data_IF_487828204082
#
_entry.id   IF_487828204082
#
_cell.length_a   1.000
_cell.length_b   1.000
_cell.length_c   1.000
_cell.angle_alpha   90.00
_cell.angle_beta   90.00
_cell.angle_gamma   90.00
#
_symmetry.space_group_name_H-M   'P 1'
#
loop_
_entity.id
_entity.type
_entity.pdbx_description
1 polymer ?
#
# COMPACT_ATOMS: atom_id res chain seq x y z
N UNK A 1 7.51 4.30 15.87
CA UNK A 1 5.68 2.78 15.55
C UNK A 1 4.82 3.75 15.40
N UNK A 2 3.87 3.66 14.69
CA UNK A 2 2.80 4.52 14.67
C UNK A 2 1.66 3.96 15.67
N UNK A 3 1.27 4.64 15.87
CA UNK A 3 0.00 4.40 17.06
C UNK A 3 -0.84 3.21 16.80
N UNK A 4 -1.66 2.94 17.39
CA UNK A 4 -2.98 2.25 16.92
C UNK A 4 -4.16 2.98 15.97
N UNK A 5 -4.29 4.04 16.36
CA UNK A 5 -5.33 4.64 15.58
C UNK A 5 -4.79 5.12 13.77
N UNK A 6 -3.37 5.21 13.85
CA UNK A 6 -2.79 5.26 12.28
C UNK A 6 -2.25 4.08 11.40
N UNK A 7 -2.74 2.86 12.55
CA UNK A 7 -2.24 1.72 11.56
C UNK A 7 -3.59 0.95 10.87
N UNK A 8 -4.40 1.24 11.41
CA UNK A 8 -6.09 1.38 11.15
C UNK A 8 -6.50 2.29 9.93
N UNK A 9 -6.34 3.68 10.63
CA UNK A 9 -6.54 4.21 9.16
C UNK A 9 -5.75 3.54 7.82
N UNK A 10 -4.26 3.34 7.74
CA UNK A 10 -3.16 2.72 6.79
C UNK A 10 -4.09 1.70 5.85
N UNK A 11 -4.36 0.89 6.77
CA UNK A 11 -5.19 -0.58 6.90
C UNK A 11 -6.32 0.02 5.80
N UNK A 12 -7.32 0.69 6.11
CA UNK A 12 -8.53 0.82 5.43
C UNK A 12 -7.96 1.42 4.12
N UNK A 13 -6.95 2.58 4.37
CA UNK A 13 -6.54 3.44 2.67
C UNK A 13 -6.21 1.72 1.81
N UNK A 14 -4.99 1.22 2.36
CA UNK A 14 -4.69 0.00 1.70
C UNK A 14 -5.49 -1.04 0.91
N UNK A 15 -7.03 -0.98 2.05
CA UNK A 15 -7.52 -2.36 1.05
C UNK A 15 -8.45 -1.52 -0.08
N UNK A 16 -9.04 -0.33 0.02
CA UNK A 16 -9.67 0.25 -0.30
C UNK A 16 -8.47 0.57 -1.81
N UNK A 17 -7.61 1.15 -1.74
CA UNK A 17 -6.44 1.41 -3.22
C UNK A 17 -6.51 -0.13 -3.56
N UNK A 18 -6.35 -1.15 -2.74
CA UNK A 18 -6.35 -2.55 -3.48
C UNK A 18 -6.77 -3.53 -4.26
N UNK A 19 -8.08 -3.26 -3.42
CA UNK A 19 -9.18 -3.82 -4.18
C UNK A 19 -10.55 -2.91 -5.20
N UNK A 20 -10.00 -1.73 -4.98
CA UNK A 20 -10.63 -0.87 -5.66
C UNK A 20 -12.20 -0.34 -5.63
N UNK A 21 -12.47 0.11 -3.66
CA UNK A 21 -14.06 0.03 -3.36
C UNK A 21 -13.66 1.13 -1.97
N UNK A 22 -15.03 1.64 -1.96
CA UNK A 22 -14.40 2.28 -0.15
C UNK A 22 -14.77 1.76 0.58
N UNK A 23 -14.62 2.57 1.30
CA UNK A 23 -14.74 2.08 2.97
C UNK A 23 -15.97 1.81 3.23
N UNK A 24 -17.07 2.45 2.71
CA UNK A 24 -18.33 1.99 3.26
C UNK A 24 -19.08 0.99 2.33
N UNK A 25 -18.34 0.79 1.48
CA UNK A 25 -18.59 -0.25 0.83
C UNK A 25 -17.93 -1.90 1.60
N UNK A 26 -16.71 -1.89 2.34
CA UNK A 26 -16.33 -2.48 3.38
C UNK A 26 -17.31 -2.81 4.14
N UNK A 27 -17.78 -2.14 4.75
CA UNK A 27 -19.16 -2.01 6.02
C UNK A 27 -20.05 -2.77 5.62
N UNK A 28 -20.59 -2.38 4.41
CA UNK A 28 -22.26 -2.35 3.20
C UNK A 28 -22.41 -3.69 3.45
N UNK A 29 -23.27 -4.19 2.60
CA UNK A 29 -24.09 -5.57 2.53
C UNK A 29 -24.04 -6.42 0.96
N UNK A 30 -23.07 -5.05 0.05
CA UNK A 30 -22.31 -5.64 -1.04
C UNK A 30 -21.65 -6.90 -1.07
N UNK A 31 -22.88 -8.13 -1.94
CA UNK A 31 -21.53 -9.06 -2.15
C UNK A 31 -20.70 -9.65 -3.46
N UNK A 32 -20.68 -8.44 -4.07
CA UNK A 32 -19.54 -8.54 -4.74
C UNK A 32 -18.04 -8.68 -4.63
N UNK A 33 -17.74 -9.66 -5.74
CA UNK A 33 -16.93 -10.42 -5.53
C UNK A 33 -14.91 -9.63 -4.77
N UNK A 34 -15.34 -7.95 -5.66
CA UNK A 34 -14.16 -7.65 -5.32
C UNK A 34 -14.63 -6.70 -3.69
N UNK A 35 -15.34 -6.41 -3.24
CA UNK A 35 -15.75 -5.76 -1.91
C UNK A 35 -15.74 -6.77 -1.09
N UNK A 36 -16.21 -8.23 -1.26
CA UNK A 36 -16.29 -9.06 -0.34
C UNK A 36 -14.91 -9.67 -0.15
N UNK A 37 -13.73 -9.75 -0.77
CA UNK A 37 -12.57 -10.47 -0.80
C UNK A 37 -12.04 -9.26 0.16
N UNK A 38 -11.97 -7.81 -0.41
CA UNK A 38 -11.67 -6.40 0.39
C UNK A 38 -12.24 -6.71 1.64
N UNK A 39 -13.22 -6.89 2.19
CA UNK A 39 -13.88 -7.15 3.19
C UNK A 39 -13.33 -8.33 4.07
N UNK A 40 -12.97 -9.16 3.68
CA UNK A 40 -12.40 -10.50 4.51
C UNK A 40 -11.18 -10.00 4.70
N UNK A 41 -10.23 -9.36 3.22
CA UNK A 41 -8.83 -8.82 3.93
C UNK A 41 -8.55 -8.03 4.80
N UNK A 42 -9.82 -7.09 5.38
CA UNK A 42 -9.88 -6.52 6.25
C UNK A 42 -9.94 -6.94 7.41
N UNK A 43 -10.91 -7.75 7.61
CA UNK A 43 -10.94 -8.74 9.10
C UNK A 43 -9.75 -9.70 9.59
N UNK A 44 -9.16 -10.19 8.29
CA UNK A 44 -8.08 -11.01 8.36
C UNK A 44 -7.16 -10.47 8.72
N UNK A 45 -6.50 -8.87 8.41
CA UNK A 45 -5.69 -8.14 9.00
C UNK A 45 -5.79 -7.27 10.42
N UNK A 46 -7.25 -7.23 10.75
CA UNK A 46 -7.34 -6.84 11.76
C UNK A 46 -7.79 -7.88 13.13
N UNK A 47 -7.93 -9.06 12.65
CA UNK A 47 -7.71 -9.95 13.71
C UNK A 47 -6.21 -10.66 13.64
N UNK A 48 -5.59 -10.68 12.62
CA UNK A 48 -4.54 -11.77 12.50
C UNK A 48 -3.19 -10.46 13.17
N UNK A 49 -2.83 -9.42 13.04
CA UNK A 49 -1.90 -8.10 12.69
C UNK A 49 -2.31 -7.42 14.04
N UNK A 50 -3.42 -7.00 14.12
CA UNK A 50 -3.30 -6.17 15.19
C UNK A 50 -4.52 -6.43 16.52
N UNK A 51 -4.50 -8.04 16.89
CA UNK A 51 -5.06 -8.52 17.59
C UNK A 51 -6.58 -8.22 18.04
N UNK A 52 -7.56 -7.95 16.87
CA UNK A 52 -8.79 -7.42 16.98
C UNK A 52 -9.47 -9.06 17.92
N UNK A 53 -10.36 -8.89 18.93
CA UNK A 53 -11.55 -10.09 18.97
C UNK A 53 -12.67 -10.04 18.02
N UNK A 54 -13.06 -11.30 17.60
CA UNK A 54 -14.30 -11.28 16.88
C UNK A 54 -15.16 -10.39 17.36
N UNK A 55 -15.53 -10.71 18.85
CA UNK A 55 -16.44 -10.08 19.66
C UNK A 55 -16.53 -8.54 19.63
N UNK A 56 -15.31 -7.74 19.88
CA UNK A 56 -14.99 -6.02 19.65
C UNK A 56 -14.59 -6.17 18.39
N UNK A 57 -14.24 -6.28 17.59
CA UNK A 57 -14.77 -6.38 15.82
C UNK A 57 -16.22 -6.07 15.26
N UNK A 58 -16.88 -7.18 16.01
CA UNK A 58 -18.07 -7.51 16.00
C UNK A 58 -19.38 -6.14 16.30
N UNK A 59 -18.79 -5.79 17.42
CA UNK A 59 -19.02 -4.30 18.70
C UNK A 59 -18.87 -3.34 17.58
N UNK A 60 -17.21 -3.12 17.22
CA UNK A 60 -17.15 -1.81 16.61
C UNK A 60 -17.73 -1.48 15.03
N UNK A 61 -18.01 -2.56 14.67
CA UNK A 61 -18.33 -2.59 13.09
C UNK A 61 -19.84 -2.59 12.59
N UNK A 62 -20.51 -2.77 13.51
CA UNK A 62 -21.54 -3.31 13.45
C UNK A 62 -21.95 -4.78 12.78
N UNK A 63 -21.18 -5.89 13.05
CA UNK A 63 -21.25 -7.18 11.91
C UNK A 63 -21.11 -8.09 12.90
N UNK A 64 -22.13 -9.05 12.72
CA UNK A 64 -22.06 -10.33 13.83
C UNK A 64 -20.95 -10.95 13.92
N UNK A 65 -20.35 -11.73 15.48
CA UNK A 65 -19.15 -12.20 15.00
C UNK A 65 -18.87 -13.29 14.51
N UNK A 66 -19.96 -13.87 14.13
CA UNK A 66 -19.67 -15.17 13.21
C UNK A 66 -19.66 -14.92 11.67
N UNK A 67 -20.24 -13.76 11.57
CA UNK A 67 -19.71 -13.62 10.36
C UNK A 67 -18.29 -12.78 9.58
N UNK A 68 -17.49 -12.23 10.92
CA UNK A 68 -15.78 -12.18 10.86
C UNK A 68 -15.25 -13.35 11.06
N UNK A 69 -15.47 -14.39 11.50
CA UNK A 69 -15.13 -15.16 11.88
C UNK A 69 -14.81 -15.92 9.81
N UNK A 70 -16.06 -16.18 9.68
CA UNK A 70 -16.24 -16.89 8.35
C UNK A 70 -15.40 -15.95 7.54
N UNK A 71 -15.25 -14.33 7.59
CA UNK A 71 -14.50 -14.09 6.65
C UNK A 71 -12.68 -14.23 7.35
N UNK A 72 -12.79 -13.87 8.14
CA UNK A 72 -11.39 -14.70 8.47
C UNK A 72 -10.63 -16.04 7.92
N UNK A 73 -11.18 -17.24 8.32
CA UNK A 73 -11.36 -18.51 8.04
C UNK A 73 -11.27 -18.77 6.03
N UNK A 74 -12.00 -17.54 5.48
CA UNK A 74 -12.28 -17.59 4.12
C UNK A 74 -10.74 -17.50 3.42
N UNK A 75 -10.29 -16.29 3.99
CA UNK A 75 -9.29 -15.55 4.08
C UNK A 75 -7.87 -16.46 4.26
N UNK A 76 -8.01 -16.58 5.05
CA UNK A 76 -7.02 -17.89 5.41
C UNK A 76 -7.10 -18.84 4.47
N UNK A 77 -7.85 -19.53 4.15
CA UNK A 77 -7.77 -20.06 2.70
C UNK A 77 -7.33 -19.86 1.36
N UNK A 78 -8.18 -18.73 1.31
CA UNK A 78 -7.89 -18.16 -0.24
C UNK A 78 -6.02 -18.06 -0.27
N UNK A 79 -6.09 -17.47 1.06
CA UNK A 79 -4.05 -17.54 1.01
C UNK A 79 -3.19 -18.30 0.87
N UNK A 80 -3.88 -19.97 1.14
CA UNK A 80 -3.38 -21.05 0.80
C UNK A 80 -3.13 -21.35 -0.97
N UNK A 81 -3.93 -20.85 -1.31
CA UNK A 81 -3.97 -21.57 -3.16
C UNK A 81 -4.41 -20.22 -3.96
N UNK A 82 -5.20 -19.34 -3.65
CA UNK A 82 -4.98 -18.15 -4.68
C UNK A 82 -4.17 -17.00 -4.64
N UNK A 83 -3.23 -17.05 -5.53
CA UNK A 83 -2.12 -16.17 -6.05
C UNK A 83 -2.80 -14.99 -5.86
N UNK A 84 -3.97 -14.63 -6.72
CA UNK A 84 -3.84 -13.12 -6.51
C UNK A 84 -4.07 -12.74 -4.97
N UNK A 85 -5.25 -12.89 -4.37
CA UNK A 85 -4.95 -12.89 -2.83
C UNK A 85 -3.99 -12.91 -1.90
N UNK A 86 -2.71 -13.85 -2.10
CA UNK A 86 -1.40 -13.55 -2.00
C UNK A 86 -0.59 -12.52 -2.30
N UNK A 87 -1.18 -12.17 -3.72
CA UNK A 87 -0.35 -10.69 -3.81
C UNK A 87 -1.24 -9.36 -3.34
N UNK A 88 -2.57 -9.31 -3.31
CA UNK A 88 -3.36 -8.48 -2.47
C UNK A 88 -2.52 -8.45 -1.24
N UNK A 89 -2.57 -9.58 -0.05
CA UNK A 89 -2.27 -9.60 0.81
C UNK A 89 -1.02 -8.82 1.57
N UNK A 90 0.18 -9.55 0.11
CA UNK A 90 1.59 -8.46 -0.19
C UNK A 90 1.82 -6.56 0.01
N UNK A 91 0.69 -6.58 -1.02
CA UNK A 91 0.27 -5.20 -1.15
C UNK A 91 -0.17 -4.24 -0.12
N UNK A 92 -1.45 -5.03 0.92
CA UNK A 92 -1.75 -4.30 1.66
C UNK A 92 -1.09 -4.21 3.05
N UNK A 93 -0.25 -5.78 3.18
CA UNK A 93 0.65 -5.49 4.41
C UNK A 93 2.10 -4.73 4.41
N UNK A 94 2.70 -4.65 3.00
CA UNK A 94 3.47 -3.15 2.95
C UNK A 94 3.28 -2.11 3.07
N UNK A 95 1.74 -1.85 2.62
CA UNK A 95 1.34 -0.58 2.76
C UNK A 95 0.93 -0.32 4.45
N UNK A 96 0.63 -1.38 4.80
CA UNK A 96 0.70 -0.62 6.49
C UNK A 96 1.41 -1.07 7.61
N UNK A 97 2.56 -2.05 7.50
CA UNK A 97 3.73 -2.54 7.78
C UNK A 97 4.91 -1.68 7.31
N UNK A 98 5.21 -1.23 6.20
CA UNK A 98 6.82 -1.45 5.52
C UNK A 98 6.57 -0.09 5.14
N UNK A 99 7.32 1.10 5.46
CA UNK A 99 7.58 1.83 4.49
C UNK A 99 8.54 1.54 3.49
N UNK A 100 9.22 0.21 3.50
CA UNK A 100 10.29 -0.17 2.52
C UNK A 100 10.70 -1.40 2.11
N UNK A 101 9.08 -1.31 1.60
CA UNK A 101 8.77 -3.00 0.78
C UNK A 101 9.53 -3.38 -0.41
N UNK A 102 9.44 -4.08 -1.43
CA UNK A 102 10.14 -4.14 -2.56
C UNK A 102 9.14 -3.29 -3.44
N UNK A 103 7.82 -3.26 -3.38
CA UNK A 103 6.73 -2.77 -4.22
C UNK A 103 7.31 -1.03 -3.77
N UNK A 104 7.54 -0.87 -2.90
CA UNK A 104 7.48 0.73 -2.52
C UNK A 104 8.74 1.27 -2.54
N UNK A 105 9.92 0.54 -2.36
CA UNK A 105 11.15 0.94 -2.61
C UNK A 105 11.52 0.44 -4.36
N UNK A 106 10.86 0.08 -5.18
CA UNK A 106 11.01 -0.24 -6.75
C UNK A 106 10.44 0.95 -7.30
N UNK A 107 9.28 1.38 -6.65
CA UNK A 107 8.87 3.02 -7.24
C UNK A 107 9.27 4.44 -7.08
N UNK A 108 9.98 4.19 -5.69
CA UNK A 108 10.85 5.17 -5.44
C UNK A 108 12.40 5.31 -6.16
N UNK A 109 12.72 3.64 -5.97
CA UNK A 109 13.88 3.99 -7.11
C UNK A 109 14.07 4.24 -8.39
N UNK A 110 12.81 4.28 -9.29
CA UNK A 110 12.13 4.64 -10.67
C UNK A 110 12.71 6.20 -10.58
N UNK A 111 11.62 6.82 -9.44
CA UNK A 111 11.77 8.36 -9.59
C UNK A 111 12.90 8.75 -9.32
N UNK A 112 13.85 8.09 -8.34
CA UNK A 112 15.28 8.59 -8.37
C UNK A 112 15.80 8.32 -9.55
N UNK A 113 16.47 7.65 -10.22
CA UNK A 113 16.77 7.37 -11.43
C UNK A 113 16.35 8.15 -12.49
N UNK A 114 14.91 8.63 -12.76
CA UNK A 114 14.59 9.98 -13.57
C UNK A 114 14.90 11.29 -12.90
N UNK A 115 15.03 11.25 -11.57
CA UNK A 115 15.27 12.94 -11.21
C UNK A 115 17.14 12.78 -11.62
N UNK A 116 17.90 12.12 -11.31
CA UNK A 116 19.28 11.48 -11.29
C UNK A 116 19.53 11.81 -13.24
N UNK A 117 18.51 11.64 -14.04
CA UNK A 117 18.86 11.82 -15.57
C UNK A 117 18.81 13.48 -16.02
N UNK A 118 17.75 14.03 -15.46
CA UNK A 118 17.55 15.31 -15.50
C UNK A 118 18.51 16.21 -14.82
N UNK A 119 19.01 15.67 -13.58
CA UNK A 119 20.48 16.44 -12.87
C UNK A 119 21.47 16.23 -13.96
N UNK A 120 21.66 14.82 -14.18
CA UNK A 120 23.18 14.56 -15.40
C UNK A 120 22.85 15.72 -16.68
N UNK A 121 21.51 15.47 -16.99
CA UNK A 121 21.39 16.95 -18.36
C UNK A 121 21.87 18.00 -18.17
N UNK A 122 21.19 18.67 -16.90
CA UNK A 122 21.69 20.16 -16.29
C UNK A 122 23.22 20.45 -15.92
N UNK A 123 23.98 19.31 -15.04
CA UNK A 123 25.48 19.23 -15.39
C UNK A 123 26.01 19.21 -16.52
N UNK A 124 25.55 18.61 -17.87
CA UNK A 124 26.47 18.51 -18.53
C UNK A 124 26.14 20.04 -19.33
N UNK A 125 25.31 20.44 -19.20
CA UNK A 125 24.60 22.07 -19.44
C UNK A 125 25.75 22.85 -19.27
N UNK A 126 25.89 22.83 -17.74
CA UNK A 126 26.65 23.84 -16.82
C UNK A 126 27.82 23.90 -17.27
N UNK A 127 28.38 22.60 -17.53
CA UNK A 127 30.10 22.07 -17.77
C UNK A 127 30.50 22.74 -19.25
N UNK A 128 29.07 22.96 -20.50
CA UNK A 128 29.34 23.30 -21.29
C UNK A 128 29.74 24.68 -21.28
N UNK A 129 28.35 25.28 -20.63
CA UNK A 129 28.46 26.83 -20.07
C UNK A 129 29.83 27.55 -19.80
N UNK A 130 30.61 26.77 -18.20
CA UNK A 130 31.75 26.60 -18.40
C UNK A 130 32.83 27.21 -19.17
N UNK A 131 33.06 25.64 -20.11
CA UNK A 131 33.76 25.88 -21.13
C UNK A 131 33.94 26.77 -22.15
N UNK A 132 32.94 27.40 -22.79
CA UNK A 132 32.72 28.15 -23.71
C UNK A 132 33.00 29.46 -22.72
N UNK A 133 32.72 29.72 -21.65
CA UNK A 133 33.07 30.78 -20.86
C UNK A 133 34.92 31.17 -20.95
N UNK A 134 35.56 29.94 -20.57
CA UNK A 134 36.94 29.87 -20.69
C UNK A 134 37.65 29.89 -21.76
N UNK A 135 36.93 29.64 -22.61
CA UNK A 135 37.52 30.04 -24.15
C UNK A 135 37.16 31.33 -24.68
N UNK A 136 36.53 31.89 -24.44
CA UNK A 136 35.87 33.36 -24.55
C UNK A 136 37.16 34.69 -23.68
N UNK A 137 36.98 33.96 -22.65
CA UNK A 137 38.22 34.68 -21.23
C UNK A 137 39.98 34.28 -21.58
N UNK A 138 40.28 33.23 -22.71
CA UNK A 138 41.64 33.43 -23.35
C UNK A 138 41.89 33.40 -24.46
N UNK A 139 40.68 34.15 -24.82
CA UNK A 139 40.81 34.66 -26.84
C UNK A 139 40.95 36.04 -26.52
N UNK A 140 41.07 36.86 -25.26
CA UNK A 140 41.53 38.33 -25.33
C UNK A 140 43.15 38.43 -24.88
#
# INVERSE_FOLDING_TARGET
MLNSVDREEALKKAICVTYNVSYEDLLGKSRKMTIMNGRRMFFYFMRKHFGGTYWGMGKRYNVHHATIMHHVKSMEGYLSFNKREMINYIKVRDYVFEQNSEVTLSEELDLLKQEQSLINDRINDIQNELQLLKLLENGN
#
